data_IF_969453875324
#
_entry.id   IF_969453875324
#
_cell.length_a   1.000
_cell.length_b   1.000
_cell.length_c   1.000
_cell.angle_alpha   90.00
_cell.angle_beta   90.00
_cell.angle_gamma   90.00
#
_symmetry.space_group_name_H-M   'P 1'
#
loop_
_entity.id
_entity.type
_entity.pdbx_description
1 polymer ?
#
# COMPACT_ATOMS: atom_id res chain seq x y z
N UNK A 1 42.80 -58.88 -50.43
CA UNK A 1 43.74 -57.36 -50.14
C UNK A 1 42.95 -56.26 -49.93
N UNK A 2 43.20 -55.26 -48.91
CA UNK A 2 43.45 -54.20 -48.90
C UNK A 2 41.83 -52.95 -48.76
N UNK A 3 42.09 -52.38 -47.30
CA UNK A 3 40.46 -51.74 -47.14
C UNK A 3 41.29 -50.06 -47.99
N UNK A 4 39.84 -49.18 -48.15
CA UNK A 4 39.48 -48.00 -47.57
C UNK A 4 38.10 -47.37 -47.35
N UNK A 5 37.38 -47.44 -46.35
CA UNK A 5 37.68 -46.41 -45.91
C UNK A 5 36.36 -45.24 -46.03
N UNK A 6 35.24 -44.87 -45.18
CA UNK A 6 34.05 -43.75 -45.49
C UNK A 6 33.37 -43.52 -46.23
N UNK A 7 32.41 -43.42 -46.28
CA UNK A 7 31.79 -41.19 -46.08
C UNK A 7 30.31 -41.84 -44.78
N UNK A 8 30.21 -41.07 -43.54
CA UNK A 8 29.18 -40.88 -42.77
C UNK A 8 28.47 -39.53 -43.40
N UNK A 9 27.15 -40.17 -43.81
CA UNK A 9 26.16 -38.77 -44.01
C UNK A 9 25.06 -38.27 -42.55
N UNK A 10 25.77 -37.33 -42.21
CA UNK A 10 24.97 -36.85 -41.16
C UNK A 10 23.60 -35.81 -41.84
N UNK A 11 22.24 -36.24 -40.53
CA UNK A 11 21.55 -35.79 -40.72
C UNK A 11 21.42 -34.41 -39.84
N UNK A 12 21.72 -33.12 -40.29
CA UNK A 12 21.91 -32.26 -39.62
C UNK A 12 20.40 -31.46 -39.50
N UNK A 13 20.04 -31.64 -38.35
CA UNK A 13 18.59 -31.67 -37.71
C UNK A 13 19.01 -29.98 -37.26
N UNK A 14 18.53 -28.74 -37.75
CA UNK A 14 18.87 -27.32 -36.92
C UNK A 14 17.57 -27.55 -35.88
N UNK A 15 17.95 -27.47 -34.80
CA UNK A 15 17.16 -27.21 -33.28
C UNK A 15 17.65 -25.42 -33.40
N UNK A 16 16.90 -24.93 -33.50
CA UNK A 16 16.94 -23.33 -33.47
C UNK A 16 16.31 -23.19 -32.08
N UNK A 17 17.40 -23.44 -30.93
CA UNK A 17 16.89 -22.88 -29.48
C UNK A 17 16.60 -21.65 -29.52
N UNK A 18 15.35 -21.10 -29.51
CA UNK A 18 15.22 -19.77 -28.68
C UNK A 18 15.97 -19.58 -27.25
N UNK A 19 17.04 -19.53 -26.82
CA UNK A 19 17.47 -19.21 -25.13
C UNK A 19 16.65 -18.10 -25.41
N UNK A 20 15.32 -17.90 -24.74
CA UNK A 20 14.95 -17.11 -23.74
C UNK A 20 15.82 -16.69 -22.88
N UNK A 21 15.63 -15.39 -22.43
CA UNK A 21 16.63 -14.66 -21.76
C UNK A 21 16.28 -14.91 -19.97
N UNK A 22 16.69 -15.79 -19.77
CA UNK A 22 16.88 -15.73 -17.92
C UNK A 22 17.89 -14.89 -17.90
N UNK A 23 17.61 -13.97 -17.47
CA UNK A 23 18.96 -13.05 -17.36
C UNK A 23 17.58 -11.94 -15.79
N UNK A 24 18.45 -12.24 -14.93
CA UNK A 24 17.73 -11.09 -13.46
C UNK A 24 16.22 -11.51 -12.81
N UNK A 25 16.42 -12.82 -12.26
CA UNK A 25 15.31 -13.00 -11.14
C UNK A 25 16.26 -13.36 -9.42
N UNK A 26 17.43 -13.23 -9.41
CA UNK A 26 18.48 -13.71 -8.19
C UNK A 26 17.91 -12.16 -7.60
N UNK A 27 17.97 -10.95 -7.87
CA UNK A 27 17.75 -10.10 -6.79
C UNK A 27 16.46 -9.14 -6.47
N UNK A 28 15.24 -9.99 -6.77
CA UNK A 28 14.07 -10.00 -6.95
C UNK A 28 13.74 -9.77 -5.24
N UNK A 29 13.56 -8.67 -4.43
CA UNK A 29 12.64 -8.95 -3.09
C UNK A 29 11.43 -8.62 -3.04
N UNK A 30 10.88 -10.06 -2.42
CA UNK A 30 9.25 -9.71 -2.13
C UNK A 30 9.42 -8.57 -1.53
N UNK A 31 8.05 -7.97 -2.07
CA UNK A 31 7.47 -6.81 -1.32
C UNK A 31 6.25 -6.11 -1.75
N UNK A 32 5.19 -5.31 -0.56
CA UNK A 32 3.86 -5.28 -0.98
C UNK A 32 4.26 -3.60 -0.96
N UNK A 33 3.43 -2.98 -2.31
CA UNK A 33 2.96 -1.60 -2.37
C UNK A 33 1.74 -1.20 -1.56
N UNK A 34 1.83 -0.51 -0.21
CA UNK A 34 0.82 -0.34 0.45
C UNK A 34 0.26 1.19 0.05
N UNK A 35 1.02 1.80 -0.39
CA UNK A 35 0.81 3.22 -0.65
C UNK A 35 -0.23 3.19 -1.85
N UNK A 36 -1.31 4.00 -2.16
CA UNK A 36 -2.15 3.95 -3.35
C UNK A 36 -3.23 2.68 -3.17
N UNK A 37 -3.33 1.56 -2.02
CA UNK A 37 -4.08 0.37 -1.97
C UNK A 37 -5.06 1.25 -1.77
N UNK A 38 -6.40 1.28 -2.26
CA UNK A 38 -7.92 1.32 -2.32
C UNK A 38 -8.72 0.17 -1.98
N UNK A 39 -9.06 0.81 -0.98
CA UNK A 39 -10.20 -0.41 -0.20
C UNK A 39 -11.45 0.13 0.00
N UNK A 40 -12.58 -0.87 -0.56
CA UNK A 40 -13.88 -0.91 -0.46
C UNK A 40 -14.28 -1.79 0.45
N UNK A 41 -15.92 -1.81 0.70
CA UNK A 41 -16.45 -2.81 1.91
C UNK A 41 -15.77 -4.47 1.46
N UNK A 42 -15.62 -4.77 0.38
CA UNK A 42 -15.46 -6.15 -0.40
C UNK A 42 -14.48 -6.33 -1.23
N UNK A 43 -13.70 -5.47 -1.75
CA UNK A 43 -12.51 -5.35 -2.15
C UNK A 43 -11.62 -4.45 -2.17
N UNK A 44 -10.23 -4.93 -2.40
CA UNK A 44 -9.10 -4.61 -2.33
C UNK A 44 -8.14 -4.25 -3.26
N UNK A 45 -7.44 -3.20 -3.83
CA UNK A 45 -7.15 -3.29 -5.02
C UNK A 45 -5.49 -2.98 -4.34
N UNK A 46 -4.53 -3.34 -4.94
CA UNK A 46 -3.06 -3.26 -4.25
C UNK A 46 -2.19 -2.56 -5.02
N UNK A 47 -1.47 -1.74 -5.80
CA UNK A 47 -0.92 -1.27 -6.65
C UNK A 47 0.20 -2.03 -7.64
N UNK A 48 0.96 -2.64 -6.26
CA UNK A 48 2.40 -3.52 -6.85
C UNK A 48 2.07 -4.31 -5.98
N UNK A 49 3.06 -5.41 -6.43
CA UNK A 49 3.17 -6.89 -5.49
C UNK A 49 4.22 -6.95 -6.14
N UNK A 50 5.51 -7.44 -5.51
CA UNK A 50 6.73 -8.13 -6.16
C UNK A 50 6.80 -9.53 -5.44
N UNK A 51 7.00 -10.22 -5.90
CA UNK A 51 7.16 -11.89 -5.51
C UNK A 51 8.30 -12.54 -6.60
N UNK A 52 9.26 -13.27 -6.11
CA UNK A 52 10.70 -13.70 -6.34
C UNK A 52 10.05 -15.36 -6.71
N UNK A 53 8.70 -16.20 -6.45
CA UNK A 53 8.07 -17.19 -7.21
C UNK A 53 6.76 -17.43 -6.93
N UNK A 54 5.88 -17.52 -7.98
CA UNK A 54 4.41 -17.90 -8.08
C UNK A 54 3.71 -17.91 -6.33
N UNK A 55 2.70 -17.03 -6.31
CA UNK A 55 1.87 -17.09 -4.95
C UNK A 55 0.45 -16.46 -5.00
N UNK A 56 0.41 -15.95 -3.36
CA UNK A 56 -0.70 -15.06 -3.00
C UNK A 56 0.06 -14.21 -2.03
N UNK A 57 -0.97 -13.03 -2.59
CA UNK A 57 -1.02 -11.93 -1.30
C UNK A 57 -2.41 -12.09 -0.45
N UNK A 58 -2.31 -11.97 0.79
CA UNK A 58 -3.47 -12.53 1.43
C UNK A 58 -3.84 -11.29 2.64
N UNK A 59 -5.18 -11.56 2.64
CA UNK A 59 -6.08 -10.41 3.84
C UNK A 59 -5.79 -11.07 4.99
N UNK A 60 -5.48 -10.47 6.28
CA UNK A 60 -5.79 -10.89 7.59
C UNK A 60 -6.24 -9.64 8.42
N UNK A 61 -7.09 -10.05 9.26
CA UNK A 61 -7.54 -8.79 10.22
C UNK A 61 -6.21 -9.30 11.10
N UNK A 62 -6.27 -7.79 11.83
CA UNK A 62 -5.31 -7.56 12.81
C UNK A 62 -6.12 -7.60 14.54
N UNK A 63 -5.62 -8.03 15.36
CA UNK A 63 -6.11 -7.79 16.75
C UNK A 63 -4.39 -7.72 17.78
N UNK A 64 -4.88 -7.02 18.73
CA UNK A 64 -3.70 -6.70 19.73
C UNK A 64 -2.45 -6.40 19.13
N UNK A 65 -2.36 -5.76 17.40
CA UNK A 65 -0.97 -5.69 17.09
C UNK A 65 -0.95 -7.02 16.15
N UNK A 66 -1.13 -7.97 16.38
CA UNK A 66 -0.96 -9.16 15.72
C UNK A 66 -1.65 -9.36 14.19
N UNK A 67 -1.29 -10.50 13.73
CA UNK A 67 -2.19 -11.12 12.45
C UNK A 67 -3.41 -12.18 13.22
N UNK A 68 -3.85 -12.12 12.73
CA UNK A 68 -4.92 -13.15 13.15
C UNK A 68 -4.86 -14.09 12.21
N UNK A 69 -4.26 -15.43 12.49
CA UNK A 69 -4.01 -16.33 11.64
C UNK A 69 -4.18 -17.43 12.15
N UNK A 70 -4.69 -18.70 11.39
CA UNK A 70 -4.14 -18.64 9.99
C UNK A 70 -5.56 -18.46 8.92
N UNK A 71 -6.47 -17.64 9.94
CA UNK A 71 -7.88 -16.96 9.44
C UNK A 71 -7.28 -15.79 8.16
N UNK A 72 -7.79 -16.00 6.87
CA UNK A 72 -7.91 -14.68 6.04
C UNK A 72 -9.03 -14.84 5.79
N UNK A 73 -9.08 -13.38 5.33
CA UNK A 73 -10.62 -12.50 5.08
C UNK A 73 -10.66 -12.27 2.94
N UNK A 74 -9.49 -12.46 2.72
CA UNK A 74 -9.46 -12.81 1.30
C UNK A 74 -7.72 -12.94 0.37
N UNK A 75 -7.63 -13.54 -0.66
CA UNK A 75 -6.77 -13.39 -0.97
C UNK A 75 -6.98 -13.42 -2.85
N UNK A 76 -5.43 -13.32 -3.83
CA UNK A 76 -5.22 -13.48 -4.39
C UNK A 76 -3.77 -14.33 -5.61
N UNK A 77 -4.19 -14.16 -6.72
CA UNK A 77 -2.98 -15.25 -6.94
C UNK A 77 -2.31 -13.82 -7.70
N UNK A 78 -0.67 -14.32 -7.48
CA UNK A 78 0.36 -13.42 -8.22
C UNK A 78 1.00 -14.09 -8.54
N UNK A 79 1.56 -13.74 -9.87
CA UNK A 79 2.85 -14.71 -10.62
C UNK A 79 3.94 -14.02 -10.06
N UNK A 80 5.48 -14.76 -10.57
CA UNK A 80 6.77 -14.49 -10.11
C UNK A 80 6.66 -12.94 -10.95
N UNK A 81 7.05 -11.90 -10.49
CA UNK A 81 7.37 -11.25 -10.93
C UNK A 81 6.96 -9.82 -9.93
N UNK A 82 6.90 -8.99 -11.30
CA UNK A 82 6.01 -7.64 -10.65
C UNK A 82 4.36 -7.45 -10.99
N UNK A 83 3.86 -7.55 -10.00
CA UNK A 83 1.86 -7.25 -10.46
C UNK A 83 1.25 -6.05 -9.95
N UNK A 84 0.52 -5.63 -11.02
CA UNK A 84 0.12 -4.21 -10.59
C UNK A 84 -1.17 -4.54 -10.87
N UNK A 85 -2.06 -3.23 -9.59
CA UNK A 85 -3.49 -3.41 -9.84
C UNK A 85 -3.98 -4.73 -9.21
N UNK A 86 -3.55 -5.44 -8.24
CA UNK A 86 -3.77 -6.60 -7.96
C UNK A 86 -4.80 -6.55 -7.05
N UNK A 87 -6.20 -6.90 -7.48
CA UNK A 87 -7.62 -6.51 -7.30
C UNK A 87 -7.65 -8.28 -6.41
N UNK A 88 -7.91 -7.91 -5.10
CA UNK A 88 -8.06 -8.87 -3.94
C UNK A 88 -9.88 -9.06 -3.53
N UNK A 89 -10.51 -10.21 -3.99
CA UNK A 89 -11.73 -10.26 -3.25
C UNK A 89 -11.95 -10.49 -1.71
N UNK A 90 -12.73 -10.03 -1.03
CA UNK A 90 -12.69 -10.17 0.26
C UNK A 90 -14.01 -11.20 1.01
N UNK A 91 -13.99 -11.94 1.76
CA UNK A 91 -14.87 -13.27 1.85
C UNK A 91 -15.81 -12.21 3.40
N UNK A 92 -15.16 -11.61 4.22
CA UNK A 92 -15.17 -10.52 4.95
C UNK A 92 -15.34 -8.98 4.72
N UNK A 93 -16.38 -8.58 4.74
CA UNK A 93 -16.36 -7.02 4.30
C UNK A 93 -15.40 -6.69 5.45
N UNK A 94 -14.81 -5.51 5.22
CA UNK A 94 -13.88 -4.55 5.82
C UNK A 94 -14.67 -3.58 6.85
N UNK A 95 -14.80 -3.45 7.82
CA UNK A 95 -14.63 -2.22 8.80
C UNK A 95 -13.99 -1.58 9.03
N UNK A 96 -14.80 -0.05 8.94
CA UNK A 96 -14.07 1.49 9.25
C UNK A 96 -13.33 1.23 10.84
N UNK A 97 -12.35 1.74 10.54
CA UNK A 97 -11.26 2.02 12.06
C UNK A 97 -10.82 0.70 12.05
N UNK A 98 -10.51 0.14 11.48
CA UNK A 98 -9.51 -1.20 11.83
C UNK A 98 -8.62 -1.15 11.19
N UNK A 99 -7.71 -2.33 11.37
CA UNK A 99 -6.15 -2.14 10.94
C UNK A 99 -6.63 -4.13 10.61
N UNK A 100 -6.19 -3.48 9.61
CA UNK A 100 -5.68 -5.49 8.43
C UNK A 100 -3.90 -5.89 8.01
N UNK A 101 -3.72 -6.19 7.87
CA UNK A 101 -2.58 -6.18 7.17
C UNK A 101 -2.39 -7.54 5.80
N UNK A 102 -1.61 -7.48 4.92
CA UNK A 102 -1.44 -8.37 3.50
C UNK A 102 -0.08 -8.75 3.77
N UNK A 103 -0.21 -9.76 3.61
CA UNK A 103 0.68 -10.63 4.02
C UNK A 103 1.06 -11.80 2.64
N UNK A 104 2.25 -11.57 2.70
CA UNK A 104 2.58 -12.77 1.30
C UNK A 104 2.85 -14.55 1.24
N UNK A 105 2.66 -14.82 0.52
CA UNK A 105 2.44 -16.52 0.80
C UNK A 105 3.44 -17.09 -0.86
N UNK A 106 3.94 -17.96 -0.45
CA UNK A 106 4.13 -19.68 -1.73
C UNK A 106 3.07 -19.99 -2.46
N UNK A 107 2.39 -20.09 -3.23
CA UNK A 107 2.37 -21.14 -3.93
C UNK A 107 2.85 -22.91 -3.70
N UNK A 108 2.99 -23.15 -2.81
CA UNK A 108 4.18 -24.46 -2.00
C UNK A 108 4.06 -26.10 -3.25
N UNK A 109 2.50 -26.16 -2.98
CA UNK A 109 1.99 -27.20 -3.86
C UNK A 109 1.64 -27.07 -5.23
N UNK A 110 1.91 -25.67 -5.94
CA UNK A 110 2.01 -25.33 -6.97
C UNK A 110 0.42 -25.84 -7.76
N UNK A 111 -0.67 -25.16 -7.02
CA UNK A 111 -1.64 -26.03 -7.81
C UNK A 111 -2.93 -24.61 -7.63
N UNK A 112 -2.20 -23.63 -7.46
CA UNK A 112 -2.81 -22.33 -7.82
C UNK A 112 -4.45 -21.41 -6.77
N UNK A 113 -4.20 -22.45 -5.79
CA UNK A 113 -5.64 -22.23 -5.00
C UNK A 113 -4.95 -21.89 -3.56
N UNK A 114 -5.12 -21.31 -2.93
CA UNK A 114 -4.94 -20.84 -1.98
C UNK A 114 -5.42 -21.69 -0.21
N UNK A 115 -4.04 -22.50 0.10
CA UNK A 115 -4.71 -23.60 1.35
C UNK A 115 -3.95 -23.46 2.50
N UNK A 116 -3.81 -22.52 2.77
CA UNK A 116 -2.93 -22.34 4.11
C UNK A 116 -4.48 -21.73 5.36
N UNK A 117 -4.46 -22.75 6.34
CA UNK A 117 -5.84 -22.31 7.11
C UNK A 117 -5.96 -23.47 7.86
N UNK A 118 -6.86 -23.50 9.50
CA UNK A 118 -7.16 -23.97 10.13
C UNK A 118 -6.90 -25.66 9.85
N UNK A 119 -5.48 -26.26 10.78
CA UNK A 119 -5.18 -27.97 10.27
C UNK A 119 -4.91 -28.02 9.15
N UNK A 120 -4.22 -26.73 8.15
CA UNK A 120 -3.33 -27.10 6.96
C UNK A 120 -2.46 -25.85 6.85
N UNK A 121 -1.71 -26.04 7.47
CA UNK A 121 -0.31 -24.94 7.70
C UNK A 121 0.79 -24.62 7.16
N UNK A 122 1.25 -26.39 6.55
CA UNK A 122 2.39 -26.74 5.88
C UNK A 122 2.53 -26.60 4.57
N UNK A 123 1.44 -25.90 3.85
CA UNK A 123 0.59 -25.47 2.40
C UNK A 123 1.02 -24.31 2.37
N UNK A 124 0.95 -23.47 1.65
CA UNK A 124 1.34 -22.38 1.35
C UNK A 124 1.64 -21.17 2.24
N UNK A 125 2.80 -21.38 2.60
CA UNK A 125 3.59 -20.62 3.63
C UNK A 125 4.01 -19.83 3.14
N UNK A 126 4.18 -18.81 4.60
CA UNK A 126 4.32 -17.35 4.48
C UNK A 126 5.58 -16.99 3.45
N UNK A 127 5.74 -16.16 3.02
CA UNK A 127 7.31 -15.71 2.29
C UNK A 127 8.14 -14.91 3.92
N UNK A 128 8.73 -15.41 3.92
CA UNK A 128 9.78 -14.94 5.09
C UNK A 128 10.99 -14.46 4.32
N UNK A 129 11.39 -13.25 4.58
CA UNK A 129 12.72 -12.37 4.38
C UNK A 129 13.18 -12.06 5.94
N UNK A 130 14.56 -12.01 5.79
CA UNK A 130 15.50 -12.06 7.19
C UNK A 130 14.56 -12.72 8.76
N UNK A 131 14.18 -13.56 8.67
CA UNK A 131 13.58 -14.48 9.46
C UNK A 131 12.00 -13.69 10.10
N UNK A 132 11.31 -12.36 9.11
CA UNK A 132 9.79 -12.29 9.21
C UNK A 132 9.09 -12.59 8.04
N UNK A 133 8.05 -12.41 8.09
CA UNK A 133 6.79 -13.07 7.40
C UNK A 133 6.91 -11.18 6.71
N UNK A 134 6.99 -11.30 4.71
CA UNK A 134 6.78 -10.18 4.29
C UNK A 134 5.18 -9.98 4.77
N UNK A 135 5.14 -8.70 5.20
CA UNK A 135 3.72 -8.17 5.09
C UNK A 135 3.61 -6.57 5.59
N UNK A 136 2.35 -6.03 5.32
CA UNK A 136 2.04 -4.61 5.04
C UNK A 136 1.35 -4.36 6.17
N UNK A 137 0.74 -3.11 6.63
CA UNK A 137 -0.20 -2.84 7.14
C UNK A 137 -1.44 -1.68 6.72
N UNK A 138 -2.67 -1.84 6.47
CA UNK A 138 -3.70 -0.90 6.18
C UNK A 138 -4.58 -0.38 6.43
N UNK A 139 -4.84 0.63 7.33
CA UNK A 139 -6.12 1.55 7.78
C UNK A 139 -6.97 1.48 7.27
N UNK A 140 -8.50 1.01 7.22
CA UNK A 140 -9.59 1.47 6.94
C UNK A 140 -10.35 2.73 7.72
N UNK A 141 -10.26 3.69 6.46
CA UNK A 141 -11.29 4.78 7.52
C UNK A 141 -12.34 5.11 6.83
N UNK A 142 -13.02 5.78 7.71
CA UNK A 142 -14.78 5.27 7.74
C UNK A 142 -15.27 5.62 6.54
N UNK A 143 -14.70 7.03 5.84
CA UNK A 143 -14.72 7.63 4.51
C UNK A 143 -14.66 6.93 3.27
N UNK A 144 -13.33 6.09 3.25
CA UNK A 144 -12.62 5.01 2.26
C UNK A 144 -13.74 4.06 2.05
N UNK A 145 -14.21 3.70 3.18
CA UNK A 145 -15.12 2.35 2.73
C UNK A 145 -16.40 2.95 2.63
N UNK A 146 -16.90 3.84 1.83
CA UNK A 146 -18.39 4.85 1.26
C UNK A 146 -19.58 4.12 2.00
N UNK A 147 -19.80 5.23 2.31
CA UNK A 147 -21.10 5.00 3.52
C UNK A 147 -22.33 3.96 2.50
N UNK A 148 -21.74 2.78 3.40
CA UNK A 148 -23.22 1.54 3.42
C UNK A 148 -24.26 1.73 4.76
N UNK A 149 -24.57 3.42 4.44
CA UNK A 149 -26.00 3.36 5.19
C UNK A 149 -26.87 2.84 4.57
N UNK A 150 -27.86 1.91 5.39
CA UNK A 150 -29.20 1.28 5.18
C UNK A 150 -29.58 0.55 3.56
N UNK A 151 -28.80 -1.14 3.40
CA UNK A 151 -30.06 -1.77 2.49
C UNK A 151 -30.27 -2.86 3.03
N UNK A 152 -30.40 -3.00 4.86
CA UNK A 152 -30.80 -4.25 5.60
C UNK A 152 -31.72 -3.83 6.82
N UNK A 153 -32.95 -2.98 6.02
CA UNK A 153 -33.86 -2.65 7.26
C UNK A 153 -34.81 -2.51 6.48
N UNK A 154 -35.67 -3.01 5.37
CA UNK A 154 -37.26 -3.07 5.15
C UNK A 154 -37.58 -4.30 4.09
N UNK A 155 -37.63 -4.89 4.71
CA UNK A 155 -37.91 -6.02 4.09
C UNK A 155 -38.82 -7.39 4.97
N UNK A 156 -39.49 -6.54 6.22
CA UNK A 156 -39.95 -7.19 7.15
C UNK A 156 -41.32 -6.26 7.35
N UNK A 157 -42.36 -6.50 6.43
CA UNK A 157 -43.89 -6.31 6.75
C UNK A 157 -44.61 -5.40 5.98
N UNK A 158 -44.73 -6.12 4.58
CA UNK A 158 -46.39 -6.37 4.63
C UNK A 158 -46.91 -7.20 3.53
N UNK A 159 -47.24 -8.39 3.81
CA UNK A 159 -47.83 -9.44 3.03
C UNK A 159 -49.35 -9.22 2.54
N UNK A 160 -49.65 -8.67 1.19
CA UNK A 160 -51.24 -8.40 1.18
C UNK A 160 -51.72 -8.32 -0.09
N UNK A 161 -51.73 -9.43 -0.89
CA UNK A 161 -52.66 -9.29 -2.01
C UNK A 161 -52.80 -8.37 -3.75
N UNK A 162 -52.61 -9.12 -4.66
CA UNK A 162 -53.73 -8.80 -5.67
C UNK A 162 -52.70 -8.77 -7.25
N UNK A 163 -53.00 -10.00 -7.71
CA UNK A 163 -52.98 -9.77 -9.08
C UNK A 163 -53.21 -8.55 -10.05
N UNK A 164 -52.47 -8.43 -11.18
CA UNK A 164 -52.85 -8.80 -12.09
C UNK A 164 -51.88 -8.09 -13.72
N UNK A 165 -50.93 -9.15 -14.26
CA UNK A 165 -50.84 -9.38 -15.67
C UNK A 165 -50.98 -8.08 -17.12
N UNK A 166 -50.05 -8.20 -18.13
CA UNK A 166 -50.13 -7.83 -19.04
C UNK A 166 -48.85 -6.85 -19.60
N UNK A 167 -47.95 -7.12 -20.39
CA UNK A 167 -47.36 -7.05 -21.67
C UNK A 167 -46.81 -6.01 -22.55
N UNK A 168 -45.88 -5.96 -22.83
CA UNK A 168 -44.96 -5.71 -24.07
C UNK A 168 -45.42 -4.61 -24.71
N UNK A 169 -43.61 -3.86 -25.24
CA UNK A 169 -44.01 -2.68 -26.38
C UNK A 169 -42.03 -2.25 -26.68
N UNK A 170 -41.88 -2.55 -27.65
CA UNK A 170 -40.47 -2.62 -27.93
C UNK A 170 -40.71 -1.29 -29.06
N UNK A 171 -39.88 -0.33 -28.68
CA UNK A 171 -38.65 0.79 -29.92
C UNK A 171 -37.59 0.83 -29.67
N UNK A 172 -36.86 1.34 -30.56
CA UNK A 172 -35.53 1.27 -30.53
C UNK A 172 -35.04 3.22 -31.07
N UNK A 173 -33.97 3.72 -30.52
CA UNK A 173 -33.76 5.04 -31.14
C UNK A 173 -33.42 5.89 -30.34
N UNK A 174 -32.19 6.70 -29.85
CA UNK A 174 -31.37 7.14 -31.44
C UNK A 174 -30.02 7.73 -30.55
N UNK A 175 -28.96 7.52 -31.48
CA UNK A 175 -27.66 7.72 -31.20
C UNK A 175 -27.23 9.03 -31.13
N UNK A 176 -25.97 9.75 -30.55
CA UNK A 176 -25.69 10.51 -30.21
C UNK A 176 -25.83 11.65 -28.72
N UNK A 177 -24.70 11.44 -27.23
CA UNK A 177 -23.63 12.52 -27.69
C UNK A 177 -22.75 11.68 -27.11
N UNK A 178 -21.50 11.60 -27.33
CA UNK A 178 -20.38 11.60 -26.60
C UNK A 178 -19.27 12.76 -26.93
N UNK A 179 -19.48 13.66 -25.72
CA UNK A 179 -18.57 14.48 -25.80
C UNK A 179 -18.93 15.33 -24.82
N UNK A 180 -17.56 15.93 -23.93
CA UNK A 180 -17.70 17.17 -22.66
C UNK A 180 -18.09 16.88 -21.43
N UNK A 181 -17.20 15.71 -20.67
CA UNK A 181 -16.84 16.62 -19.60
C UNK A 181 -15.31 15.43 -19.40
N UNK A 182 -14.06 16.08 -20.25
CA UNK A 182 -12.97 15.40 -20.21
C UNK A 182 -11.98 16.77 -19.92
N UNK A 183 -12.24 17.71 -18.66
CA UNK A 183 -11.20 18.71 -18.39
C UNK A 183 -11.35 18.91 -16.58
N UNK A 184 -10.32 18.40 -16.15
CA UNK A 184 -10.49 18.81 -14.84
C UNK A 184 -9.23 18.32 -13.69
N UNK A 185 -8.27 17.05 -14.43
CA UNK A 185 -7.34 16.92 -13.32
C UNK A 185 -6.17 16.46 -14.63
N UNK A 186 -5.70 17.85 -14.83
CA UNK A 186 -4.18 17.73 -14.95
C UNK A 186 -3.63 19.25 -14.64
N UNK A 187 -3.03 18.77 -13.27
CA UNK A 187 -1.77 19.90 -12.95
C UNK A 187 -2.71 19.04 -11.40
N UNK A 188 -0.91 18.45 -10.49
CA UNK A 188 0.04 18.85 -10.67
C UNK A 188 1.19 17.16 -11.23
N UNK A 189 1.42 16.65 -11.88
CA UNK A 189 2.68 15.67 -11.86
C UNK A 189 3.34 16.56 -12.55
N UNK A 190 4.19 17.73 -12.10
CA UNK A 190 5.51 18.29 -12.67
C UNK A 190 5.69 17.00 -12.91
N UNK A 191 6.95 16.56 -13.97
CA UNK A 191 7.99 16.00 -13.36
C UNK A 191 9.31 16.44 -12.42
N UNK A 192 9.00 16.22 -11.34
CA UNK A 192 10.51 16.36 -10.70
C UNK A 192 11.37 15.65 -10.80
N UNK A 193 11.77 15.88 -12.25
CA UNK A 193 13.09 14.95 -12.40
C UNK A 193 14.41 15.37 -11.75
N UNK A 194 14.77 16.57 -10.32
CA UNK A 194 15.16 16.84 -9.69
C UNK A 194 14.77 16.89 -8.17
N UNK A 195 14.13 15.63 -7.80
CA UNK A 195 14.56 15.56 -6.24
C UNK A 195 15.87 15.22 -5.56
N UNK A 196 17.05 16.25 -5.76
CA UNK A 196 17.83 15.30 -4.95
C UNK A 196 17.76 15.99 -4.17
N UNK A 197 17.03 16.37 -2.90
CA UNK A 197 16.95 17.06 -1.55
C UNK A 197 15.70 16.32 -1.11
N UNK A 198 15.77 15.76 0.39
CA UNK A 198 14.65 15.66 1.14
C UNK A 198 13.85 16.85 1.28
N UNK A 199 12.25 16.77 1.41
CA UNK A 199 11.70 17.89 1.10
C UNK A 199 9.87 17.51 1.29
N UNK A 200 9.10 18.14 2.60
CA UNK A 200 8.05 17.88 2.98
C UNK A 200 7.39 18.55 1.98
N UNK A 201 5.83 18.50 1.18
CA UNK A 201 5.66 19.28 0.29
C UNK A 201 4.02 19.20 1.22
N UNK A 202 4.16 20.06 2.18
CA UNK A 202 2.65 20.52 3.10
C UNK A 202 1.47 21.51 2.29
N UNK A 203 1.32 21.72 1.12
CA UNK A 203 0.91 22.26 0.17
C UNK A 203 -0.51 21.66 0.41
N UNK A 204 -1.67 21.90 0.81
CA UNK A 204 -3.39 21.87 0.92
C UNK A 204 -3.36 20.73 2.30
N UNK A 205 -1.77 20.38 3.01
CA UNK A 205 -2.28 20.03 4.29
C UNK A 205 -3.32 20.12 5.07
N UNK A 206 -3.79 19.56 5.87
CA UNK A 206 -4.72 19.29 6.55
C UNK A 206 -4.33 18.87 8.10
N UNK A 207 -4.54 19.96 8.95
CA UNK A 207 -4.37 19.64 10.54
C UNK A 207 -5.41 19.97 11.14
N UNK A 208 -5.96 18.78 12.20
CA UNK A 208 -7.57 19.00 12.74
C UNK A 208 -7.47 17.82 13.86
N UNK A 209 -7.77 18.23 14.84
CA UNK A 209 -8.20 17.22 15.77
C UNK A 209 -7.15 16.58 16.29
N UNK A 210 -6.77 15.72 16.30
CA UNK A 210 -5.51 14.29 16.96
C UNK A 210 -4.63 13.79 16.00
N UNK A 211 -4.71 14.40 14.58
CA UNK A 211 -3.92 14.32 13.19
C UNK A 211 -3.75 15.63 12.24
N UNK A 212 -2.73 15.06 11.59
CA UNK A 212 -2.03 16.03 10.70
C UNK A 212 -2.19 15.33 9.03
N UNK A 213 -2.45 15.67 8.12
CA UNK A 213 -2.55 14.87 6.72
C UNK A 213 -1.52 16.13 6.02
N UNK A 214 -0.07 15.46 5.66
CA UNK A 214 0.57 16.10 4.33
C UNK A 214 0.90 15.18 3.22
N UNK A 215 0.34 16.11 2.14
CA UNK A 215 -0.39 15.42 0.81
C UNK A 215 1.20 14.70 0.26
N UNK A 216 2.21 14.94 0.09
CA UNK A 216 3.49 14.37 -0.20
C UNK A 216 4.68 14.70 0.85
N UNK A 217 5.03 13.69 0.46
CA UNK A 217 6.70 14.08 1.14
C UNK A 217 7.78 13.11 0.83
N UNK A 218 8.91 13.64 0.13
CA UNK A 218 10.06 13.03 -0.22
C UNK A 218 11.41 13.28 0.87
N UNK A 219 12.04 12.05 0.89
CA UNK A 219 12.61 11.59 1.47
C UNK A 219 13.96 10.42 0.86
N UNK A 220 15.04 10.74 0.79
CA UNK A 220 16.19 10.16 0.01
C UNK A 220 16.43 8.45 0.85
N UNK A 221 15.94 8.20 1.94
CA UNK A 221 16.52 7.24 2.67
C UNK A 221 15.23 7.40 3.76
N UNK A 222 15.02 5.73 4.45
CA UNK A 222 13.95 5.59 5.58
C UNK A 222 13.87 6.35 6.17
N UNK A 223 13.13 7.26 7.19
CA UNK A 223 12.84 7.75 8.18
C UNK A 223 11.62 7.78 8.58
N UNK A 224 11.22 9.49 9.13
CA UNK A 224 10.18 9.19 9.95
C UNK A 224 10.25 10.80 9.85
N UNK A 225 8.25 10.78 9.52
CA UNK A 225 8.00 12.08 9.63
C UNK A 225 7.31 12.55 11.26
N UNK A 226 8.22 13.47 11.56
CA UNK A 226 8.22 13.92 13.16
C UNK A 226 7.00 15.18 13.55
N UNK A 227 6.35 15.22 14.21
CA UNK A 227 5.40 16.38 14.75
C UNK A 227 6.22 17.25 16.05
N UNK A 228 6.67 18.36 15.93
CA UNK A 228 6.89 19.36 17.47
C UNK A 228 5.84 20.50 17.47
N UNK A 229 6.00 20.54 18.50
CA UNK A 229 5.38 21.82 19.34
C UNK A 229 5.96 22.91 18.98
N UNK A 230 5.64 24.33 18.82
CA UNK A 230 6.46 25.32 18.78
C UNK A 230 6.12 27.02 19.91
N UNK A 231 6.99 26.95 20.65
CA UNK A 231 6.79 27.76 21.68
C UNK A 231 7.90 29.27 21.33
N UNK A 232 6.89 30.01 21.61
CA UNK A 232 7.85 31.50 20.85
C UNK A 232 8.41 31.58 19.74
N UNK A 233 7.80 30.90 18.62
CA UNK A 233 8.67 30.60 17.31
C UNK A 233 9.95 29.69 17.45
N UNK A 234 9.77 29.12 18.74
CA UNK A 234 11.29 28.01 18.43
C UNK A 234 10.67 26.39 18.73
N UNK A 235 11.21 25.43 17.98
CA UNK A 235 10.50 24.42 18.17
C UNK A 235 11.02 23.22 19.87
N UNK A 236 10.28 22.90 20.18
CA UNK A 236 10.42 22.23 21.21
C UNK A 236 10.77 20.92 20.87
N UNK A 237 12.52 20.90 20.38
CA UNK A 237 13.33 19.84 20.50
C UNK A 237 14.36 19.46 21.79
N UNK A 238 14.20 17.78 22.16
CA UNK A 238 14.27 16.94 20.89
C UNK A 238 12.69 16.42 21.39
N UNK A 239 11.86 16.62 22.34
CA UNK A 239 10.33 16.52 22.11
C UNK A 239 9.84 16.59 21.37
N UNK A 240 9.12 15.10 20.92
CA UNK A 240 8.03 14.98 20.33
C UNK A 240 6.48 15.08 20.56
N UNK A 241 5.19 15.53 19.59
CA UNK A 241 3.98 14.98 19.90
C UNK A 241 3.28 14.09 19.27
N UNK A 242 3.76 13.62 18.45
CA UNK A 242 3.62 12.59 16.76
C UNK A 242 4.45 12.08 16.04
N UNK A 243 4.59 10.90 15.73
CA UNK A 243 5.47 10.58 14.06
C UNK A 243 4.68 9.64 13.51
N UNK A 244 5.37 9.53 12.40
CA UNK A 244 4.92 8.55 11.50
C UNK A 244 5.95 7.66 10.74
N UNK A 245 6.54 6.82 10.29
CA UNK A 245 7.52 6.30 9.24
C UNK A 245 7.83 6.61 7.79
N UNK A 246 8.53 7.04 7.21
CA UNK A 246 8.40 7.09 6.05
C UNK A 246 9.40 5.73 4.89
N UNK A 247 9.49 5.66 4.15
CA UNK A 247 9.80 5.33 3.44
C UNK A 247 11.23 5.84 2.57
N UNK A 248 12.18 5.40 2.13
CA UNK A 248 12.60 5.87 0.73
C UNK A 248 11.55 6.51 -0.13
N UNK A 249 11.84 7.47 -1.14
CA UNK A 249 11.04 8.40 -2.12
C UNK A 249 9.98 8.96 -1.74
N UNK A 250 9.01 8.62 -2.68
CA UNK A 250 8.16 9.81 -2.33
C UNK A 250 6.98 8.99 -1.59
N UNK A 251 6.61 9.65 -0.53
CA UNK A 251 5.52 9.19 0.89
C UNK A 251 4.21 10.21 -0.30
N UNK A 252 3.03 9.71 -0.36
CA UNK A 252 2.19 10.72 -0.12
C UNK A 252 0.97 10.04 0.72
N UNK A 253 -0.07 11.27 1.11
CA UNK A 253 -1.21 11.16 2.13
C UNK A 253 -0.84 10.75 3.69
N UNK A 254 0.19 11.44 3.95
CA UNK A 254 1.65 11.09 4.84
C UNK A 254 0.59 11.49 6.49
N UNK A 255 -0.09 10.81 7.09
CA UNK A 255 -1.15 10.99 7.77
C UNK A 255 -0.04 10.87 9.63
N UNK A 256 0.16 12.19 10.32
CA UNK A 256 1.03 11.76 11.61
C UNK A 256 -0.14 11.84 12.95
N UNK A 257 -0.13 11.20 13.59
CA UNK A 257 -0.89 11.14 14.45
C UNK A 257 -0.23 11.54 15.71
N UNK A 258 -1.11 12.56 16.70
CA UNK A 258 -0.48 12.80 17.92
C UNK A 258 -1.17 12.50 18.91
N UNK A 259 -0.67 12.66 20.29
CA UNK A 259 -0.83 12.23 21.64
C UNK A 259 -2.47 13.46 22.23
N UNK A 260 -2.32 14.34 21.75
CA UNK A 260 -2.94 15.42 22.19
C UNK A 260 -3.72 16.04 21.40
N UNK A 261 -4.87 16.86 21.07
CA UNK A 261 -5.09 17.53 20.16
C UNK A 261 -4.87 18.82 20.07
N UNK A 262 -5.05 19.09 18.66
CA UNK A 262 -3.98 20.51 17.81
C UNK A 262 -4.89 21.74 18.36
N UNK A 263 -4.41 22.44 19.26
CA UNK A 263 -4.46 23.95 19.11
C UNK A 263 -4.48 24.71 18.16
N UNK A 264 -5.62 25.54 17.71
CA UNK A 264 -5.58 26.40 16.45
C UNK A 264 -5.15 27.64 16.68
N UNK A 265 -4.30 27.94 18.50
CA UNK A 265 -3.99 29.48 18.83
C UNK A 265 -2.19 29.10 18.61
N UNK A 266 -2.14 27.52 18.30
CA UNK A 266 -0.66 27.18 18.62
C UNK A 266 -0.32 26.90 17.15
N UNK A 267 1.25 27.00 16.98
CA UNK A 267 1.97 26.64 15.90
C UNK A 267 2.39 25.41 16.02
N UNK A 268 3.02 24.81 15.00
CA UNK A 268 3.74 23.34 15.17
C UNK A 268 4.85 23.10 13.86
N UNK A 269 5.53 22.12 14.15
CA UNK A 269 6.38 22.07 13.12
C UNK A 269 6.65 20.33 12.59
N UNK A 270 6.37 20.10 11.31
CA UNK A 270 6.80 19.28 11.10
C UNK A 270 8.39 18.95 10.30
N UNK A 271 8.92 18.00 10.72
CA UNK A 271 10.51 17.73 10.61
C UNK A 271 10.68 16.53 10.35
N UNK A 272 11.70 16.05 9.41
CA UNK A 272 12.17 15.01 8.73
C UNK A 272 13.22 14.59 9.28
N UNK A 273 13.09 13.12 9.88
CA UNK A 273 14.34 12.77 10.41
C UNK A 273 14.81 11.14 9.77
N UNK A 274 15.96 11.00 9.73
CA UNK A 274 16.39 9.35 8.99
C UNK A 274 16.11 8.82 10.28
N UNK A 275 15.92 7.11 9.74
CA UNK A 275 15.93 6.11 10.58
C UNK A 275 17.59 5.72 10.39
N UNK A 276 18.72 5.96 11.37
CA UNK A 276 19.98 5.74 11.75
C UNK A 276 19.92 4.77 12.03
N UNK A 277 19.24 3.83 13.04
CA UNK A 277 19.62 2.51 13.54
C UNK A 277 18.94 1.43 12.78
N UNK A 278 17.88 1.57 11.48
CA UNK A 278 16.83 0.52 10.71
C UNK A 278 16.28 -0.18 11.83
N UNK A 279 15.33 0.08 12.99
CA UNK A 279 15.20 -0.69 13.87
C UNK A 279 13.19 -0.30 13.32
N UNK A 280 13.29 1.10 12.60
CA UNK A 280 11.42 1.49 12.01
C UNK A 280 11.07 1.80 13.66
N UNK A 281 11.57 2.09 14.54
CA UNK A 281 10.70 3.05 15.61
C UNK A 281 11.48 4.56 15.70
N UNK A 282 10.69 5.26 16.00
CA UNK A 282 11.28 6.53 16.47
C UNK A 282 11.65 6.52 17.57
N UNK A 283 13.32 6.78 18.28
CA UNK A 283 13.57 7.31 18.85
C UNK A 283 14.88 8.08 19.84
N UNK A 284 14.68 9.39 18.32
CA UNK A 284 15.26 10.97 19.29
C UNK A 284 14.43 11.01 20.23
N UNK A 285 15.44 11.41 21.11
CA UNK A 285 14.91 12.19 22.50
C UNK A 285 16.02 12.62 23.30
N UNK A 286 15.75 13.11 24.37
CA UNK A 286 16.70 12.96 26.00
C UNK A 286 17.25 12.37 26.08
N UNK A 287 18.77 12.27 25.54
CA UNK A 287 19.74 11.59 25.82
C UNK A 287 20.27 10.31 25.00
N UNK A 288 19.29 10.66 23.50
CA UNK A 288 19.26 9.63 22.17
C UNK A 288 19.26 10.57 21.24
N UNK A 289 20.03 11.64 21.18
CA UNK A 289 20.07 12.61 19.98
C UNK A 289 21.02 11.80 18.47
N UNK A 290 21.85 10.70 18.76
CA UNK A 290 22.63 10.58 17.89
C UNK A 290 22.28 8.88 17.22
N UNK A 291 20.39 9.21 17.55
CA UNK A 291 19.72 8.18 16.97
C UNK A 291 18.76 8.57 16.08
N UNK A 292 18.04 8.54 15.09
CA UNK A 292 17.40 9.21 14.39
C UNK A 292 17.65 10.60 14.43
N UNK A 293 18.37 11.09 13.34
CA UNK A 293 18.54 11.97 13.35
C UNK A 293 17.91 13.08 12.59
N UNK A 294 17.35 14.36 12.64
CA UNK A 294 17.61 15.49 11.58
C UNK A 294 17.43 15.27 10.24
N UNK A 295 16.61 14.96 9.41
CA UNK A 295 17.53 15.13 7.51
C UNK A 295 17.58 16.41 7.44
N UNK A 296 18.76 16.87 7.11
CA UNK A 296 19.64 18.08 7.07
C UNK A 296 19.73 18.43 5.20
N UNK A 297 19.21 19.62 4.61
CA UNK A 297 19.58 20.04 3.27
C UNK A 297 20.70 21.05 3.57
N UNK A 298 21.14 21.61 3.20
CA UNK A 298 22.30 22.31 2.81
C UNK A 298 22.78 23.03 4.53
N UNK A 299 22.65 21.90 5.30
CA UNK A 299 22.81 22.22 6.90
C UNK A 299 22.20 22.46 7.44
N UNK A 300 21.03 22.80 6.67
CA UNK A 300 19.64 22.95 7.57
C UNK A 300 18.82 21.80 8.14
N UNK A 301 17.48 21.68 9.06
CA UNK A 301 16.81 20.51 8.98
C UNK A 301 15.67 20.71 8.13
N UNK A 302 15.33 20.03 7.58
CA UNK A 302 14.19 19.72 6.42
C UNK A 302 12.74 19.94 7.10
N UNK A 303 12.17 21.00 7.38
CA UNK A 303 10.99 21.38 8.44
C UNK A 303 10.23 22.13 7.69
N UNK A 304 8.87 22.08 8.02
CA UNK A 304 7.59 22.95 7.68
C UNK A 304 7.16 22.81 8.92
N UNK A 305 6.63 24.50 8.90
CA UNK A 305 6.00 25.28 10.07
C UNK A 305 4.34 25.27 9.20
N UNK A 306 3.24 25.04 10.55
CA UNK A 306 1.89 24.81 10.00
C UNK A 306 1.10 25.09 11.28
N UNK A 307 0.11 25.67 11.05
CA UNK A 307 -1.14 25.72 12.30
C UNK A 307 -2.38 25.55 11.57
N UNK A 308 -3.01 24.77 12.93
CA UNK A 308 -4.35 23.87 12.49
C UNK A 308 -5.50 25.05 12.16
N UNK A 309 -6.14 24.72 11.52
CA UNK A 309 -7.51 25.21 10.90
C UNK A 309 -8.67 24.63 11.64
N UNK A 310 -9.51 24.91 12.69
CA UNK A 310 -10.32 25.01 12.93
C UNK A 310 -11.65 24.37 11.90
#
# INVERSE_FOLDING_TARGET
MSFKVHTLAALTAGASALAGAAAAQDDMMPMIMVQGVTASSNQIIVPEVMVDEPGFIVVHRMEDGAPVVPQSIGHAYVDAGTSDDVVIDLDEPLMADEQYTLMLHYDTDGDGTYSFGEGMTDVDTPVVMDGAPVTTVFATAADALGEVEAAVAEAAGTVVEGVQDVAEGVAEGVEGVAEDVAAGVDAAAEEIDDLDAPMIMADGATAGGMAVTVPQVWIDEPGFLVVHEMVDGEPVVPQSIGHTALVAGMNEDVTVSIGEEFSADEQYMLMLHYDTDGDGVYSFGEGMTDVDTPVTDDGAPVTVTFQPSM
#
